data_IF_664017542857
#
_entry.id   IF_664017542857
#
_cell.length_a   1.000
_cell.length_b   1.000
_cell.length_c   1.000
_cell.angle_alpha   90.00
_cell.angle_beta   90.00
_cell.angle_gamma   90.00
#
_symmetry.space_group_name_H-M   'P 1'
#
loop_
_entity.id
_entity.type
_entity.pdbx_description
1 polymer ?
#
# COMPACT_ATOMS: atom_id res chain seq x y z
N UNK A 1 -4.46 -8.98 14.55
CA UNK A 1 -3.97 -8.49 12.89
C UNK A 1 -4.44 -9.78 12.05
N UNK A 2 -5.79 -9.52 10.97
CA UNK A 2 -5.79 -10.35 9.88
C UNK A 2 -4.97 -10.54 8.52
N UNK A 3 -4.28 -11.55 8.39
CA UNK A 3 -3.45 -11.37 7.17
C UNK A 3 -4.04 -10.58 6.06
N UNK A 4 -2.99 -9.88 5.45
CA UNK A 4 -3.22 -8.78 4.10
C UNK A 4 -2.67 -9.87 3.25
N UNK A 5 -3.60 -10.35 2.33
CA UNK A 5 -3.13 -11.29 1.07
C UNK A 5 -3.22 -10.81 -0.05
N UNK A 6 -1.86 -10.13 -0.65
CA UNK A 6 -2.43 -9.88 -1.99
C UNK A 6 -2.68 -11.13 -3.16
N UNK A 7 -3.42 -10.49 -4.18
CA UNK A 7 -4.12 -11.29 -5.03
C UNK A 7 -3.26 -11.47 -6.30
N UNK A 8 -2.49 -10.37 -6.77
CA UNK A 8 -1.34 -10.28 -7.63
C UNK A 8 -0.15 -9.98 -7.29
N UNK A 9 0.93 -10.39 -7.94
CA UNK A 9 2.59 -10.33 -7.43
C UNK A 9 2.44 -8.55 -7.88
N UNK A 10 1.84 -7.58 -8.78
CA UNK A 10 1.99 -6.17 -8.92
C UNK A 10 1.63 -5.61 -7.43
N UNK A 11 0.81 -6.25 -7.16
CA UNK A 11 0.50 -5.43 -5.61
C UNK A 11 1.34 -5.64 -4.32
N UNK A 12 2.31 -6.34 -4.11
CA UNK A 12 3.28 -6.54 -3.65
C UNK A 12 3.35 -5.02 -2.36
N UNK A 13 3.67 -3.75 -3.23
CA UNK A 13 4.31 -2.50 -2.32
C UNK A 13 3.03 -2.45 -1.77
N UNK A 14 1.68 -2.19 -2.53
CA UNK A 14 0.48 -1.89 -1.66
C UNK A 14 -0.32 -2.48 -0.65
N UNK A 15 0.25 -3.80 -0.62
CA UNK A 15 -0.14 -4.89 0.61
C UNK A 15 1.04 -5.01 1.52
N UNK A 16 2.29 -4.05 1.31
CA UNK A 16 3.01 -3.58 2.26
C UNK A 16 2.80 -2.53 3.22
N UNK A 17 2.11 -1.52 2.54
CA UNK A 17 1.49 -0.53 2.93
C UNK A 17 0.10 -0.51 3.80
N UNK A 18 -0.38 -1.20 2.95
CA UNK A 18 -1.51 -2.02 3.80
C UNK A 18 -1.38 -2.58 5.30
N UNK A 19 -0.26 -3.35 5.42
CA UNK A 19 0.36 -4.03 6.53
C UNK A 19 0.94 -3.09 7.46
N UNK A 20 1.44 -2.36 7.60
CA UNK A 20 1.91 -1.20 8.22
C UNK A 20 0.83 -0.03 8.18
N UNK A 21 -0.05 0.65 7.40
CA UNK A 21 -1.08 1.35 7.60
C UNK A 21 -1.91 0.66 9.11
N UNK A 22 -2.51 -0.90 8.86
CA UNK A 22 -2.87 -1.30 9.49
C UNK A 22 -2.45 -1.86 10.99
N UNK A 23 -0.89 -1.98 10.96
CA UNK A 23 -0.23 -1.71 12.52
C UNK A 23 -0.17 -0.63 13.03
N UNK A 24 -0.62 0.69 12.85
CA UNK A 24 -0.90 1.76 12.96
C UNK A 24 -2.08 2.22 13.08
N UNK A 25 -3.01 1.28 13.41
CA UNK A 25 -4.56 1.35 13.58
C UNK A 25 -5.04 2.39 12.82
N UNK A 26 -4.38 1.87 11.79
CA UNK A 26 -5.96 2.84 10.55
C UNK A 26 -6.34 1.28 10.18
N UNK A 27 -7.84 1.76 9.86
CA UNK A 27 -8.48 0.98 9.03
C UNK A 27 -8.82 1.03 7.41
N UNK A 28 -7.37 0.54 7.18
CA UNK A 28 -7.54 0.71 5.34
C UNK A 28 -6.81 -0.61 5.09
N UNK A 29 -7.65 -0.94 4.65
CA UNK A 29 -7.12 -2.75 3.52
C UNK A 29 -6.54 -2.43 2.27
N UNK A 30 -6.38 -3.65 1.44
CA UNK A 30 -5.83 -3.32 0.45
C UNK A 30 -6.81 -3.20 -0.75
N UNK A 31 -7.93 -4.00 -0.61
CA UNK A 31 -9.33 -3.11 -1.47
C UNK A 31 -9.04 -1.49 -1.27
N UNK A 32 -9.02 -1.18 -0.46
CA UNK A 32 -9.27 0.57 -0.26
C UNK A 32 -8.38 1.28 -0.89
N UNK A 33 -6.90 0.77 -0.75
CA UNK A 33 -5.77 1.07 -1.72
C UNK A 33 -5.82 1.18 -2.55
N UNK A 34 -6.26 -0.22 -3.55
CA UNK A 34 -6.69 -0.45 -5.10
C UNK A 34 -7.91 0.23 -5.89
N UNK A 35 -8.59 0.60 -5.08
CA UNK A 35 -9.51 1.59 -4.99
C UNK A 35 -9.00 3.03 -5.43
N UNK A 36 -7.87 3.64 -4.50
CA UNK A 36 -7.55 4.91 -4.60
C UNK A 36 -6.36 4.86 -5.69
N UNK A 37 -5.44 4.10 -5.30
CA UNK A 37 -4.36 4.04 -6.62
C UNK A 37 -4.13 2.73 -7.33
N UNK A 38 -4.29 3.30 -8.55
CA UNK A 38 -3.76 2.08 -10.00
C UNK A 38 -2.85 1.60 -9.69
N UNK A 39 -2.49 0.75 -10.02
CA UNK A 39 -1.67 -0.58 -10.21
C UNK A 39 -1.00 -0.87 -11.50
N UNK A 40 -0.38 -0.60 -12.48
CA UNK A 40 -0.09 -0.93 -13.58
C UNK A 40 0.42 -2.59 -13.19
N UNK A 41 0.31 -3.52 -14.10
CA UNK A 41 0.70 -4.79 -14.37
C UNK A 41 1.91 -4.76 -13.87
N UNK A 42 3.05 -3.97 -14.34
CA UNK A 42 4.59 -3.64 -13.73
C UNK A 42 4.58 -3.88 -12.34
N UNK A 43 4.09 -3.76 -11.83
CA UNK A 43 3.56 -3.20 -9.77
C UNK A 43 3.82 -1.82 -10.05
N UNK A 44 4.27 -1.03 -9.14
CA UNK A 44 4.60 -0.11 -8.06
C UNK A 44 6.08 0.33 -8.21
N UNK A 45 6.19 1.40 -8.40
CA UNK A 45 7.68 1.73 -8.10
C UNK A 45 7.44 2.49 -7.25
N UNK A 46 8.93 2.48 -6.51
CA UNK A 46 9.29 2.73 -5.02
C UNK A 46 8.66 4.22 -4.81
N UNK A 47 9.13 5.34 -5.74
CA UNK A 47 9.11 6.82 -5.67
C UNK A 47 7.14 6.83 -5.55
N UNK A 48 6.57 5.89 -6.07
CA UNK A 48 5.33 6.22 -6.62
C UNK A 48 4.76 5.52 -5.07
N UNK A 49 5.24 4.91 -4.54
CA UNK A 49 4.51 3.80 -2.83
C UNK A 49 5.25 5.26 -2.36
N UNK A 50 6.53 5.88 -2.29
CA UNK A 50 6.56 6.47 -1.04
C UNK A 50 5.53 8.20 -1.06
N UNK A 51 5.61 8.74 -2.15
CA UNK A 51 4.31 8.95 -2.88
C UNK A 51 2.89 9.13 -1.93
N UNK A 52 2.39 7.33 -2.09
CA UNK A 52 1.50 7.26 -1.93
C UNK A 52 1.58 7.30 -0.31
N UNK A 53 2.61 6.44 0.45
CA UNK A 53 3.19 6.50 2.12
C UNK A 53 2.59 8.00 2.56
N UNK A 54 3.23 8.86 1.93
CA UNK A 54 3.01 10.40 2.19
C UNK A 54 1.30 10.96 2.22
N UNK A 55 0.52 10.45 1.17
CA UNK A 55 -0.52 10.85 1.57
C UNK A 55 -1.98 9.77 2.58
N UNK A 56 -1.21 9.31 3.15
CA UNK A 56 -1.37 8.52 4.12
C UNK A 56 -0.87 8.85 5.73
N UNK A 57 -0.28 10.19 5.34
CA UNK A 57 0.04 11.13 6.29
C UNK A 57 2.10 10.16 7.31
N UNK A 58 2.15 9.23 6.41
CA UNK A 58 3.32 8.51 7.18
C UNK A 58 4.79 9.95 6.52
N UNK A 59 5.46 9.88 7.41
CA UNK A 59 7.01 10.54 7.07
C UNK A 59 7.89 9.17 6.20
N UNK A 60 8.32 9.56 5.45
CA UNK A 60 9.21 8.54 4.34
C UNK A 60 10.35 9.08 4.07
N UNK A 61 11.52 7.75 3.68
CA UNK A 61 12.74 8.21 3.23
C UNK A 61 12.97 7.02 2.43
N UNK A 62 13.75 8.03 1.16
CA UNK A 62 14.34 7.18 -0.11
C UNK A 62 15.37 6.06 0.40
#
# INVERSE_FOLDING_TARGET
MKAIVQAEASECGLASLAMVASAHGMSLGLPDLRRRFHLSLKGIRLNQLIEIAQTLCFSTRP
#
